data_IF_476530808990
#
_entry.id   IF_476530808990
#
_cell.length_a   1.000
_cell.length_b   1.000
_cell.length_c   1.000
_cell.angle_alpha   90.00
_cell.angle_beta   90.00
_cell.angle_gamma   90.00
#
_symmetry.space_group_name_H-M   'P 1'
#
loop_
_entity.id
_entity.type
_entity.pdbx_description
1 polymer ?
#
# COMPACT_ATOMS: atom_id res chain seq x y z
N UNK A 1 2.93 -63.37 8.42
CA UNK A 1 3.63 -62.52 9.94
C UNK A 1 4.48 -61.30 9.27
N UNK A 2 4.07 -60.30 9.33
CA UNK A 2 5.50 -59.37 9.03
C UNK A 2 5.76 -58.41 7.67
N UNK A 3 4.97 -57.45 7.27
CA UNK A 3 5.23 -56.23 6.23
C UNK A 3 5.37 -55.35 7.44
N UNK A 4 6.25 -54.39 7.44
CA UNK A 4 6.79 -52.98 7.13
C UNK A 4 5.60 -51.46 7.65
N UNK A 5 5.39 -51.26 8.63
CA UNK A 5 5.21 -50.00 9.48
C UNK A 5 5.99 -49.11 8.56
N UNK A 6 5.65 -48.54 7.28
CA UNK A 6 6.75 -48.01 7.03
C UNK A 6 5.76 -46.08 7.45
N UNK A 7 6.87 -45.79 8.76
CA UNK A 7 5.89 -43.84 8.87
C UNK A 7 6.43 -43.32 7.91
N UNK A 8 5.10 -42.91 7.47
CA UNK A 8 4.96 -41.86 6.36
C UNK A 8 5.27 -40.74 7.57
N UNK A 9 5.87 -39.83 7.32
CA UNK A 9 5.76 -38.44 8.20
C UNK A 9 5.33 -37.17 8.02
N UNK A 10 4.31 -37.07 8.17
CA UNK A 10 3.17 -35.88 8.20
C UNK A 10 4.14 -34.26 7.78
N UNK A 11 4.44 -34.39 6.72
CA UNK A 11 4.68 -33.32 5.39
C UNK A 11 3.61 -32.45 5.24
N UNK A 12 2.29 -32.45 5.47
CA UNK A 12 1.20 -31.94 5.20
C UNK A 12 0.72 -31.21 6.53
N UNK A 13 0.82 -31.72 7.65
CA UNK A 13 0.42 -30.63 8.78
C UNK A 13 1.39 -29.65 9.68
N UNK A 14 2.78 -29.80 8.68
CA UNK A 14 3.83 -28.86 9.46
C UNK A 14 3.50 -27.41 8.68
N UNK A 15 2.91 -27.83 7.34
CA UNK A 15 2.46 -26.55 6.68
C UNK A 15 1.40 -25.82 6.80
N UNK A 16 0.19 -26.88 7.41
CA UNK A 16 -1.00 -25.99 7.98
C UNK A 16 -1.02 -24.98 8.93
N UNK A 17 -0.08 -25.87 10.22
CA UNK A 17 0.10 -25.16 11.29
C UNK A 17 1.67 -24.03 10.98
N UNK A 18 1.79 -23.48 9.78
CA UNK A 18 2.41 -23.07 9.61
C UNK A 18 2.61 -21.05 9.64
N UNK A 19 0.79 -21.01 9.31
CA UNK A 19 0.38 -19.45 9.44
C UNK A 19 -0.12 -19.12 10.51
N UNK A 20 -0.70 -20.00 11.35
CA UNK A 20 -1.35 -19.83 12.98
C UNK A 20 -0.01 -19.53 13.83
N UNK A 21 0.81 -20.57 13.57
CA UNK A 21 2.30 -20.35 14.05
C UNK A 21 2.91 -18.80 13.89
N UNK A 22 3.29 -18.43 13.05
CA UNK A 22 4.02 -17.22 12.46
C UNK A 22 3.04 -16.17 12.75
N UNK A 23 1.38 -16.02 13.21
CA UNK A 23 0.80 -15.05 14.02
C UNK A 23 1.07 -15.51 15.49
N UNK A 24 1.11 -15.89 15.70
CA UNK A 24 1.43 -16.30 17.57
C UNK A 24 2.91 -15.55 17.63
N UNK A 25 3.66 -16.41 16.91
CA UNK A 25 5.09 -15.79 16.71
C UNK A 25 5.41 -14.26 16.86
N UNK A 26 4.38 -13.63 16.10
CA UNK A 26 4.04 -11.93 15.73
C UNK A 26 3.49 -11.39 16.98
N UNK A 27 2.61 -12.06 17.87
CA UNK A 27 2.13 -11.69 18.94
C UNK A 27 2.82 -11.59 19.76
N UNK A 28 3.82 -12.64 20.18
CA UNK A 28 4.85 -12.99 21.56
C UNK A 28 6.12 -12.05 21.07
N UNK A 29 7.02 -11.49 19.95
CA UNK A 29 7.71 -10.42 19.83
C UNK A 29 6.87 -9.60 20.86
N UNK A 30 6.00 -9.53 20.66
CA UNK A 30 5.56 -7.69 21.36
C UNK A 30 5.95 -7.66 22.86
N UNK A 31 6.19 -8.90 23.61
CA UNK A 31 6.38 -8.89 24.65
C UNK A 31 7.86 -9.58 25.02
N UNK A 32 8.11 -10.71 24.54
CA UNK A 32 9.78 -11.05 24.09
C UNK A 32 10.92 -10.10 23.54
N UNK A 33 11.79 -9.92 24.49
CA UNK A 33 12.99 -9.66 24.03
C UNK A 33 13.60 -10.22 22.83
N UNK A 34 13.40 -9.48 21.82
CA UNK A 34 13.98 -9.75 20.47
C UNK A 34 15.97 -9.31 20.16
N UNK A 35 16.58 -9.68 19.52
CA UNK A 35 18.29 -9.45 19.39
C UNK A 35 17.94 -8.01 18.16
N UNK A 36 19.01 -7.21 18.08
CA UNK A 36 19.17 -6.51 16.90
C UNK A 36 18.95 -6.92 15.80
N UNK A 37 19.61 -7.70 15.26
CA UNK A 37 19.77 -8.31 13.69
C UNK A 37 18.46 -8.95 13.71
N UNK A 38 17.89 -9.75 14.59
CA UNK A 38 16.45 -10.16 14.20
C UNK A 38 15.42 -9.50 13.78
N UNK A 39 15.17 -7.94 14.89
CA UNK A 39 14.60 -6.44 14.41
C UNK A 39 14.59 -6.35 12.79
N UNK A 40 15.90 -6.13 12.74
CA UNK A 40 16.96 -5.67 10.99
C UNK A 40 16.31 -5.83 10.10
N UNK A 41 16.37 -7.56 10.11
CA UNK A 41 15.60 -8.80 9.52
C UNK A 41 13.87 -8.96 8.90
N UNK A 42 13.62 -8.39 10.23
CA UNK A 42 11.90 -8.56 10.06
C UNK A 42 11.55 -7.47 9.74
N UNK A 43 11.92 -6.07 10.10
CA UNK A 43 11.80 -4.85 9.51
C UNK A 43 11.70 -4.75 8.00
N UNK A 44 12.74 -5.53 7.57
CA UNK A 44 13.66 -5.25 5.92
C UNK A 44 12.44 -6.60 5.67
N UNK A 45 11.87 -7.47 6.16
CA UNK A 45 10.96 -8.39 5.78
C UNK A 45 9.05 -8.11 5.69
N UNK A 46 8.88 -7.13 6.72
CA UNK A 46 7.94 -6.24 6.52
C UNK A 46 8.00 -5.20 5.37
N UNK A 47 9.27 -4.51 5.20
CA UNK A 47 9.02 -3.78 3.76
C UNK A 47 8.87 -4.68 2.54
N UNK A 48 9.37 -5.79 2.75
CA UNK A 48 9.83 -6.37 1.34
C UNK A 48 7.93 -7.29 0.90
N UNK A 49 7.14 -7.69 2.23
CA UNK A 49 6.04 -7.69 1.76
C UNK A 49 5.16 -6.69 1.46
N UNK A 50 5.26 -5.45 2.26
CA UNK A 50 4.60 -3.85 1.53
C UNK A 50 4.89 -3.86 0.07
N UNK A 51 6.11 -4.04 -0.40
CA UNK A 51 6.61 -3.77 -1.65
C UNK A 51 5.88 -4.81 -2.47
N UNK A 52 5.76 -6.06 -2.05
CA UNK A 52 5.37 -7.07 -2.93
C UNK A 52 3.49 -6.78 -2.96
N UNK A 53 2.98 -6.42 -2.04
CA UNK A 53 1.71 -6.28 -2.32
C UNK A 53 1.28 -5.70 -3.18
N UNK A 54 2.14 -4.34 -2.67
CA UNK A 54 2.27 -3.25 -3.44
C UNK A 54 2.11 -3.20 -5.34
N UNK A 55 2.99 -4.00 -5.34
CA UNK A 55 3.13 -4.35 -6.75
C UNK A 55 2.12 -5.52 -7.14
N UNK A 56 1.65 -6.28 -6.54
CA UNK A 56 1.09 -7.02 -7.02
C UNK A 56 -0.09 -6.37 -7.18
N UNK A 57 -1.32 -5.79 -6.28
CA UNK A 57 -2.02 -4.59 -6.32
C UNK A 57 -2.35 -3.63 -7.73
N UNK A 58 -0.80 -3.02 -7.89
CA UNK A 58 -0.69 -2.50 -9.68
C UNK A 58 -0.64 -3.36 -10.15
N UNK A 59 -0.45 -4.50 -10.44
CA UNK A 59 -0.39 -5.13 -11.63
C UNK A 59 -1.38 -6.60 -11.83
N UNK A 60 -2.15 -6.65 -11.00
CA UNK A 60 -3.13 -7.67 -10.89
C UNK A 60 -4.34 -7.27 -12.02
N UNK A 61 -5.04 -8.42 -13.28
CA UNK A 61 -5.86 -7.58 -13.77
C UNK A 61 -7.29 -7.38 -13.27
N UNK A 62 -7.58 -8.64 -12.09
CA UNK A 62 -9.38 -8.30 -11.58
C UNK A 62 -8.66 -8.48 -10.03
N UNK A 63 -9.65 -7.94 -9.23
CA UNK A 63 -9.31 -7.82 -7.64
C UNK A 63 -9.51 -9.08 -6.86
N UNK A 64 -10.34 -10.23 -7.67
CA UNK A 64 -10.48 -11.50 -7.22
C UNK A 64 -9.69 -12.53 -7.07
N UNK A 65 -8.25 -12.25 -8.15
CA UNK A 65 -7.21 -12.86 -8.25
C UNK A 65 -6.34 -12.94 -7.32
N UNK A 66 -6.41 -12.05 -6.16
CA UNK A 66 -5.80 -11.83 -4.93
C UNK A 66 -6.94 -11.99 -3.32
N UNK A 67 -8.01 -13.07 -4.00
CA UNK A 67 -8.89 -12.84 -2.80
C UNK A 67 -7.94 -13.07 -1.00
N UNK A 68 -6.94 -13.41 -1.33
CA UNK A 68 -6.24 -13.55 0.24
C UNK A 68 -5.20 -11.91 0.82
N UNK A 69 -5.69 -11.01 -0.16
CA UNK A 69 -5.17 -9.41 0.40
C UNK A 69 -5.75 -9.00 1.24
N UNK A 70 -7.25 -8.86 1.54
CA UNK A 70 -7.81 -8.51 3.27
C UNK A 70 -6.81 -9.16 4.21
N UNK A 71 -6.68 -10.30 4.30
CA UNK A 71 -5.79 -11.07 4.91
C UNK A 71 -4.32 -11.02 5.20
N UNK A 72 -3.78 -11.01 4.09
CA UNK A 72 -2.70 -10.36 4.12
C UNK A 72 -1.90 -8.85 4.62
N UNK A 73 -3.24 -8.10 4.53
CA UNK A 73 -3.18 -6.81 4.95
C UNK A 73 -2.80 -6.87 6.26
N UNK A 74 -3.98 -7.61 6.72
CA UNK A 74 -3.69 -7.75 8.55
C UNK A 74 -2.79 -8.33 9.01
N UNK A 75 -1.88 -9.21 8.57
CA UNK A 75 -0.97 -10.05 9.50
C UNK A 75 0.09 -9.01 8.92
N UNK A 76 -0.05 -8.32 7.99
CA UNK A 76 1.29 -7.14 7.62
C UNK A 76 0.86 -6.31 8.49
N UNK A 77 0.06 -5.81 8.81
CA UNK A 77 -0.55 -4.87 9.78
C UNK A 77 0.23 -5.36 11.10
N UNK A 78 -0.09 -6.24 11.44
CA UNK A 78 0.12 -7.10 13.05
C UNK A 78 1.75 -6.98 13.28
N UNK A 79 1.90 -7.46 11.92
CA UNK A 79 3.63 -7.61 11.94
C UNK A 79 4.33 -6.07 11.97
N UNK A 80 4.16 -5.33 11.30
CA UNK A 80 4.48 -4.19 11.65
C UNK A 80 4.16 -3.25 13.15
N UNK A 81 2.69 -3.35 13.67
CA UNK A 81 2.24 -3.29 15.34
C UNK A 81 3.36 -3.92 16.06
N UNK A 82 3.78 -5.02 15.82
CA UNK A 82 4.27 -5.79 17.00
C UNK A 82 5.63 -5.34 16.53
N UNK A 83 6.45 -4.81 15.78
CA UNK A 83 7.63 -4.62 15.23
C UNK A 83 7.78 -3.10 15.88
N UNK A 84 7.11 -2.37 15.93
CA UNK A 84 7.23 -0.67 16.67
C UNK A 84 7.26 -1.26 17.97
N UNK A 85 5.93 -2.07 18.83
CA UNK A 85 6.64 -2.25 20.16
C UNK A 85 7.58 -2.84 20.64
N UNK A 86 8.45 -3.82 19.64
CA UNK A 86 9.68 -4.24 19.58
C UNK A 86 10.60 -3.24 19.55
N UNK A 87 11.04 -2.43 18.78
CA UNK A 87 11.93 -1.11 18.38
C UNK A 87 11.61 -0.04 19.25
N UNK A 88 10.33 0.13 20.29
CA UNK A 88 10.23 0.76 20.91
C UNK A 88 10.53 -0.02 22.24
N UNK A 89 10.68 -0.68 22.32
CA UNK A 89 11.54 -1.37 24.35
C UNK A 89 12.88 -1.32 23.68
N UNK A 90 13.49 -1.60 22.49
CA UNK A 90 14.83 -1.82 22.34
C UNK A 90 15.45 -0.43 22.73
N UNK A 91 14.71 1.11 21.84
CA UNK A 91 15.24 2.28 21.77
C UNK A 91 14.90 2.63 23.37
N UNK A 92 14.23 2.67 24.01
CA UNK A 92 13.50 3.15 25.64
C UNK A 92 14.47 2.15 26.40
N UNK A 93 14.69 1.17 25.88
CA UNK A 93 16.08 0.50 26.98
C UNK A 93 17.64 0.70 26.76
N UNK A 94 17.60 1.04 25.12
CA UNK A 94 18.80 0.23 25.05
C UNK A 94 19.53 2.00 24.72
N UNK A 95 18.76 2.52 24.45
CA UNK A 95 19.19 4.19 23.63
C UNK A 95 20.13 4.96 24.06
N UNK A 96 20.36 4.91 25.46
CA UNK A 96 21.45 5.43 26.49
C UNK A 96 22.96 4.74 25.71
N UNK A 97 23.07 3.75 24.99
CA UNK A 97 24.09 3.30 24.42
C UNK A 97 24.55 3.44 23.01
N UNK A 98 23.75 4.48 22.72
CA UNK A 98 23.68 5.75 21.40
C UNK A 98 23.08 4.93 20.25
N UNK A 99 23.34 5.19 19.33
CA UNK A 99 22.40 5.61 18.12
C UNK A 99 22.11 3.90 17.34
N UNK A 100 23.60 2.52 17.47
CA UNK A 100 23.42 1.70 17.50
C UNK A 100 21.76 0.77 18.63
N UNK A 101 21.72 2.00 19.23
CA UNK A 101 20.59 0.83 20.37
C UNK A 101 19.62 0.13 19.39
N UNK A 102 18.95 0.43 18.54
CA UNK A 102 18.17 0.11 17.62
C UNK A 102 17.82 -0.71 16.86
N UNK A 103 18.82 -1.32 16.39
CA UNK A 103 19.57 -2.13 14.66
C UNK A 103 19.98 -1.08 14.31
N UNK A 104 20.25 -1.45 13.27
CA UNK A 104 21.31 -0.54 11.52
C UNK A 104 19.98 -0.16 11.27
N UNK A 105 19.10 -0.78 10.80
CA UNK A 105 18.02 -0.03 9.68
C UNK A 105 16.99 0.85 10.62
N UNK A 106 16.85 0.88 11.35
CA UNK A 106 16.77 2.47 12.37
C UNK A 106 17.37 3.30 12.34
N UNK A 107 19.05 2.87 12.55
CA UNK A 107 19.72 4.30 12.68
C UNK A 107 19.93 4.27 11.16
N UNK A 108 20.14 3.91 10.13
CA UNK A 108 20.20 3.97 9.18
C UNK A 108 19.39 5.27 8.11
N UNK A 109 18.14 4.82 8.64
CA UNK A 109 17.17 5.76 8.37
C UNK A 109 16.76 6.87 9.22
N UNK A 110 17.15 6.89 10.28
CA UNK A 110 17.25 8.15 11.21
C UNK A 110 18.28 8.92 10.86
N UNK A 111 19.45 8.99 10.58
CA UNK A 111 20.29 9.79 9.89
C UNK A 111 20.16 9.91 8.73
N UNK A 112 19.26 9.04 7.65
CA UNK A 112 19.20 9.72 6.75
C UNK A 112 18.47 11.20 6.30
N UNK A 113 17.32 10.82 7.62
CA UNK A 113 16.14 12.22 7.74
C UNK A 113 16.89 13.26 8.30
N UNK A 114 17.78 13.12 9.29
CA UNK A 114 18.43 14.29 10.18
C UNK A 114 19.11 14.93 9.36
N UNK A 115 20.14 13.89 8.53
CA UNK A 115 21.05 15.22 7.73
C UNK A 115 22.02 16.26 8.23
N UNK A 116 22.25 15.67 10.00
CA UNK A 116 23.65 16.48 10.45
C UNK A 116 22.68 17.65 11.13
N UNK A 117 21.55 17.94 10.83
CA UNK A 117 20.74 18.70 12.08
C UNK A 117 19.06 17.83 12.34
N UNK A 118 19.73 17.98 13.90
CA UNK A 118 18.14 17.39 14.22
C UNK A 118 16.91 18.26 14.40
N UNK A 119 16.96 19.54 14.32
CA UNK A 119 15.93 20.50 13.95
C UNK A 119 15.51 20.19 12.88
N UNK A 120 16.05 20.19 11.95
CA UNK A 120 15.52 20.20 10.35
C UNK A 120 14.69 19.20 9.98
N UNK A 121 15.81 18.20 10.47
CA UNK A 121 15.19 16.52 10.74
C UNK A 121 13.62 16.01 11.43
N UNK A 122 13.75 16.64 12.43
CA UNK A 122 12.53 16.91 13.32
C UNK A 122 11.40 17.39 12.22
N UNK A 123 11.65 18.82 12.07
CA UNK A 123 10.76 19.08 10.75
C UNK A 123 10.23 18.84 10.02
N UNK A 124 10.94 18.12 9.15
CA UNK A 124 10.80 17.39 7.83
C UNK A 124 9.95 15.91 8.50
N UNK A 125 9.97 15.42 9.36
CA UNK A 125 9.89 13.85 9.76
C UNK A 125 8.05 14.86 10.51
N UNK A 126 8.06 15.65 10.90
CA UNK A 126 6.65 16.18 11.49
C UNK A 126 5.40 16.37 10.05
N UNK A 127 6.52 16.65 8.90
CA UNK A 127 5.82 17.41 7.40
C UNK A 127 5.34 15.33 7.26
N UNK A 128 6.43 14.82 7.25
CA UNK A 128 6.21 13.41 6.83
C UNK A 128 4.68 12.51 7.17
N UNK A 129 5.08 12.40 8.34
CA UNK A 129 3.83 12.17 9.28
C UNK A 129 2.50 12.72 8.94
N UNK A 130 2.80 13.80 8.69
CA UNK A 130 1.29 14.63 8.81
C UNK A 130 0.56 14.05 7.29
N UNK A 131 1.22 13.95 6.11
CA UNK A 131 1.45 13.62 5.09
C UNK A 131 0.91 12.50 4.29
N UNK A 132 1.77 11.45 5.58
CA UNK A 132 1.12 10.29 5.75
C UNK A 132 -0.30 9.71 6.53
N UNK A 133 -0.42 10.33 7.72
CA UNK A 133 -1.59 10.01 8.23
C UNK A 133 -2.63 11.25 7.86
N UNK A 134 -2.30 12.00 7.44
CA UNK A 134 -4.16 13.66 7.09
C UNK A 134 -4.12 12.53 5.51
N UNK A 135 -3.40 12.99 4.80
CA UNK A 135 -3.43 12.79 3.17
C UNK A 135 -3.59 10.86 2.24
N UNK A 136 -2.68 10.53 3.22
CA UNK A 136 -2.88 9.33 2.34
C UNK A 136 -3.54 8.26 3.29
N UNK A 137 -3.27 8.17 4.72
CA UNK A 137 -4.20 6.90 5.48
C UNK A 137 -5.52 7.33 5.44
N UNK A 138 -5.72 8.36 5.79
CA UNK A 138 -7.35 8.83 5.68
C UNK A 138 -8.03 8.97 4.33
N UNK A 139 -7.14 9.59 3.46
CA UNK A 139 -7.62 9.51 2.03
C UNK A 139 -8.18 7.70 1.76
N UNK A 140 -7.01 7.15 1.12
CA UNK A 140 -7.24 5.69 1.04
C UNK A 140 -7.91 4.74 1.53
N UNK A 141 -8.31 5.27 3.45
CA UNK A 141 -9.26 4.61 4.09
C UNK A 141 -10.71 5.06 3.73
N UNK A 142 -11.19 6.31 3.79
CA UNK A 142 -12.34 6.64 3.05
C UNK A 142 -12.66 6.45 1.58
N UNK A 143 -11.54 5.94 0.62
CA UNK A 143 -11.58 5.56 -0.78
C UNK A 143 -12.17 4.27 -0.27
N UNK A 144 -11.41 3.26 0.21
CA UNK A 144 -11.30 1.61 0.53
C UNK A 144 -12.80 1.57 0.85
N UNK A 145 -13.40 2.35 1.99
CA UNK A 145 -14.66 2.15 3.03
C UNK A 145 -15.91 2.86 1.62
N UNK A 146 -15.96 3.57 1.41
CA UNK A 146 -16.60 4.43 0.45
C UNK A 146 -17.06 3.24 -1.11
N UNK A 147 -15.98 2.88 -1.60
CA UNK A 147 -16.15 2.33 -2.78
C UNK A 147 -16.31 0.67 -2.62
N UNK A 148 -15.69 0.34 -1.10
CA UNK A 148 -16.38 -1.24 -0.87
C UNK A 148 -17.98 -0.96 -0.25
N UNK A 149 -18.43 -0.24 -0.05
CA UNK A 149 -19.83 0.26 0.55
C UNK A 149 -20.61 0.24 -0.98
N UNK A 150 -19.89 0.46 -2.34
CA UNK A 150 -20.82 0.91 -3.31
C UNK A 150 -21.14 -0.33 -4.01
N UNK A 151 -19.33 -1.24 -3.95
CA UNK A 151 -19.83 -2.56 -4.46
C UNK A 151 -20.45 -3.52 -4.09
N UNK A 152 -20.64 -3.66 -2.27
CA UNK A 152 -21.44 -4.05 -1.89
C UNK A 152 -23.21 -4.37 -1.75
N UNK A 153 -23.44 -2.65 -2.22
CA UNK A 153 -24.98 -2.02 -2.03
C UNK A 153 -25.01 -2.68 -4.16
N UNK A 154 -24.47 -2.98 -4.86
CA UNK A 154 -24.83 -2.93 -6.13
C UNK A 154 -25.39 -4.82 -6.02
N UNK A 155 -24.65 -5.49 -5.07
CA UNK A 155 -24.95 -7.19 -5.15
C UNK A 155 -26.24 -7.50 -5.47
N UNK A 156 -26.77 -6.80 -4.84
CA UNK A 156 -28.61 -7.59 -4.69
C UNK A 156 -28.88 -7.19 -6.51
N UNK A 157 -28.64 -6.38 -7.09
CA UNK A 157 -28.62 -5.77 -8.78
C UNK A 157 -28.19 -6.71 -9.49
N UNK A 158 -26.84 -7.51 -9.11
CA UNK A 158 -25.85 -8.84 -10.05
C UNK A 158 -26.88 -10.02 -9.38
N UNK A 159 -27.26 -10.09 -8.68
CA UNK A 159 -28.28 -11.27 -8.41
C UNK A 159 -29.17 -11.26 -8.76
N UNK A 160 -29.98 -9.97 -8.85
CA UNK A 160 -31.49 -9.99 -9.51
C UNK A 160 -31.09 -10.31 -11.20
N UNK A 161 -30.13 -10.14 -11.57
CA UNK A 161 -29.87 -9.86 -13.36
C UNK A 161 -29.45 -11.49 -13.37
N UNK A 162 -28.22 -12.24 -12.38
CA UNK A 162 -28.84 -13.92 -13.10
C UNK A 162 -30.06 -14.54 -12.89
N UNK A 163 -31.04 -14.30 -12.12
CA UNK A 163 -32.31 -14.59 -11.68
C UNK A 163 -33.05 -13.70 -12.87
N UNK A 164 -32.68 -13.34 -13.42
CA UNK A 164 -33.75 -13.03 -14.78
C UNK A 164 -33.06 -13.70 -15.55
N UNK A 165 -31.60 -13.86 -15.74
CA UNK A 165 -31.04 -14.63 -17.25
C UNK A 165 -31.68 -15.91 -16.84
N UNK A 166 -31.77 -16.46 -15.79
CA UNK A 166 -32.22 -17.78 -15.31
C UNK A 166 -33.23 -18.39 -16.14
N UNK A 167 -34.58 -17.10 -15.26
CA UNK A 167 -35.84 -17.63 -15.89
C UNK A 167 -36.16 -16.99 -17.10
N UNK A 168 -35.17 -16.53 -18.23
CA UNK A 168 -35.08 -15.77 -19.40
C UNK A 168 -34.92 -17.25 -20.17
N UNK A 169 -34.22 -18.14 -19.36
CA UNK A 169 -33.50 -19.75 -20.13
C UNK A 169 -31.79 -18.73 -21.17
N UNK A 170 -31.53 -17.81 -20.65
CA UNK A 170 -30.18 -17.46 -21.14
C UNK A 170 -28.71 -18.21 -21.02
N UNK A 171 -29.50 -18.53 -19.31
CA UNK A 171 -28.19 -19.34 -18.85
C UNK A 171 -28.42 -20.87 -18.51
N UNK A 172 -27.81 -21.65 -18.20
CA UNK A 172 -27.80 -23.01 -17.27
C UNK A 172 -27.80 -22.59 -15.94
N UNK A 173 -28.68 -24.02 -14.85
CA UNK A 173 -28.26 -23.78 -13.39
C UNK A 173 -27.04 -23.76 -13.03
N UNK A 174 -26.27 -24.37 -13.61
CA UNK A 174 -24.62 -24.63 -13.54
C UNK A 174 -24.16 -23.15 -13.46
N UNK A 175 -24.37 -22.91 -14.42
CA UNK A 175 -23.92 -21.13 -14.83
C UNK A 175 -24.28 -20.07 -13.79
N UNK A 176 -25.68 -20.15 -13.45
CA UNK A 176 -25.81 -19.18 -12.31
C UNK A 176 -25.55 -19.85 -11.18
N UNK A 177 -25.35 -20.96 -10.54
CA UNK A 177 -24.60 -21.16 -9.49
C UNK A 177 -23.53 -20.79 -9.61
N UNK A 178 -22.36 -20.37 -10.64
CA UNK A 178 -21.11 -20.77 -10.64
C UNK A 178 -21.52 -18.37 -10.41
N UNK A 179 -22.01 -18.27 -11.28
CA UNK A 179 -21.93 -16.65 -11.06
C UNK A 179 -22.09 -16.23 -9.52
N UNK A 180 -23.48 -16.79 -9.42
CA UNK A 180 -23.83 -16.55 -7.65
C UNK A 180 -22.77 -16.66 -6.65
N UNK A 181 -21.82 -17.94 -7.04
CA UNK A 181 -20.84 -18.06 -6.10
C UNK A 181 -19.35 -16.86 -6.44
N UNK A 182 -19.74 -16.25 -7.15
CA UNK A 182 -18.23 -15.33 -7.47
C UNK A 182 -18.84 -13.70 -6.94
N UNK A 183 -20.02 -13.56 -7.05
CA UNK A 183 -20.72 -12.55 -6.48
C UNK A 183 -20.58 -12.64 -4.76
N UNK A 184 -20.74 -13.84 -4.05
CA UNK A 184 -20.30 -13.93 -2.74
C UNK A 184 -19.13 -14.29 -2.41
N UNK A 185 -17.77 -14.36 -3.42
CA UNK A 185 -16.57 -14.42 -3.27
C UNK A 185 -15.75 -12.53 -3.43
N UNK A 186 -17.20 -11.72 -4.17
CA UNK A 186 -17.23 -10.48 -4.45
C UNK A 186 -17.74 -9.14 -3.00
N UNK A 187 -18.65 -9.81 -2.57
CA UNK A 187 -19.15 -9.62 -0.87
C UNK A 187 -18.21 -9.94 0.12
N UNK A 188 -17.61 -11.27 0.66
CA UNK A 188 -16.90 -11.56 1.26
C UNK A 188 -15.20 -10.68 1.22
N UNK A 189 -14.97 -10.50 -0.06
CA UNK A 189 -13.89 -9.58 -0.38
C UNK A 189 -13.79 -8.50 -0.06
N UNK A 190 -14.76 -7.63 -0.24
CA UNK A 190 -15.27 -5.74 0.01
C UNK A 190 -15.54 -6.03 1.46
N UNK A 191 -16.13 -6.63 2.20
CA UNK A 191 -16.65 -6.62 3.23
C UNK A 191 -15.32 -7.10 4.22
N UNK A 192 -14.33 -7.98 3.79
CA UNK A 192 -13.09 -7.76 4.35
C UNK A 192 -12.16 -6.87 4.24
N UNK A 193 -12.20 -6.33 3.27
CA UNK A 193 -11.15 -4.78 2.36
C UNK A 193 -11.96 -3.78 3.39
N UNK A 194 -12.97 -3.68 4.06
CA UNK A 194 -13.84 -2.20 5.03
C UNK A 194 -13.26 -2.47 5.73
N UNK A 195 -12.90 -3.48 6.78
CA UNK A 195 -12.44 -4.36 7.90
C UNK A 195 -11.29 -3.99 8.42
N UNK A 196 -10.32 -4.57 6.99
CA UNK A 196 -8.68 -4.49 6.92
C UNK A 196 -8.23 -3.10 6.81
N UNK A 197 -8.88 -2.18 6.01
CA UNK A 197 -8.91 -0.46 5.54
C UNK A 197 -8.96 0.10 7.16
N UNK A 198 -9.98 -0.27 7.89
CA UNK A 198 -9.78 0.34 9.34
C UNK A 198 -8.48 -0.13 10.46
N UNK A 199 -8.03 -1.31 9.70
CA UNK A 199 -6.93 -2.00 10.77
C UNK A 199 -5.32 -1.02 10.40
N UNK A 200 -5.66 -0.73 9.19
CA UNK A 200 -4.53 -0.07 8.68
C UNK A 200 -4.48 1.53 8.91
N UNK A 201 -5.82 2.15 9.16
CA UNK A 201 -5.62 3.11 9.84
C UNK A 201 -5.58 3.31 11.25
N UNK A 202 -6.29 1.81 12.09
CA UNK A 202 -5.68 2.50 13.27
C UNK A 202 -4.52 2.19 14.01
N UNK A 203 -3.40 1.23 13.02
CA UNK A 203 -2.27 1.17 12.78
C UNK A 203 -1.43 2.18 12.38
N UNK A 204 -1.66 3.11 11.86
CA UNK A 204 -1.10 4.85 11.20
C UNK A 204 -1.57 5.57 12.61
N UNK A 205 -2.16 5.87 13.34
CA UNK A 205 -2.34 6.26 14.32
C UNK A 205 -1.24 5.85 15.81
N UNK A 206 -1.13 4.34 16.01
CA UNK A 206 -0.80 3.64 16.88
C UNK A 206 0.97 4.02 16.51
N UNK A 207 1.39 4.00 15.25
CA UNK A 207 2.81 4.14 14.91
C UNK A 207 2.82 6.25 15.49
N UNK A 208 1.91 6.70 15.37
CA UNK A 208 1.95 8.32 15.44
C UNK A 208 2.33 8.58 17.20
N UNK A 209 1.12 8.04 17.83
CA UNK A 209 1.55 8.02 19.41
C UNK A 209 2.70 6.85 19.73
N UNK A 210 3.06 6.07 19.23
CA UNK A 210 4.52 5.05 19.54
C UNK A 210 6.06 5.88 19.86
N UNK A 211 5.93 6.70 18.15
CA UNK A 211 6.54 7.88 18.00
C UNK A 211 6.60 9.10 18.77
N UNK A 212 5.46 10.05 19.62
CA UNK A 212 5.91 10.80 20.55
C UNK A 212 5.99 10.29 21.67
N UNK A 213 5.91 8.91 22.15
CA UNK A 213 5.69 8.16 23.58
C UNK A 213 7.28 8.46 23.09
N UNK A 214 8.45 7.76 22.14
CA UNK A 214 9.99 7.40 22.26
C UNK A 214 10.56 8.24 22.00
N UNK A 215 9.88 9.79 21.58
CA UNK A 215 10.92 10.84 21.47
C UNK A 215 10.45 11.18 23.16
N UNK A 216 9.52 11.54 23.76
CA UNK A 216 9.28 12.16 25.40
C UNK A 216 9.93 11.00 26.34
N UNK A 217 9.17 9.85 26.17
CA UNK A 217 9.71 8.93 27.12
C UNK A 217 11.19 8.60 27.02
N UNK A 218 12.07 8.57 25.62
CA UNK A 218 13.44 8.49 25.13
C UNK A 218 13.81 9.97 26.13
N UNK A 219 13.42 10.68 26.07
CA UNK A 219 14.38 12.44 26.31
C UNK A 219 14.03 12.20 27.89
N UNK A 220 13.24 11.59 28.69
CA UNK A 220 13.39 11.35 30.10
C UNK A 220 14.30 10.72 30.25
N UNK A 221 13.85 9.16 29.81
CA UNK A 221 14.83 8.48 30.46
C UNK A 221 16.43 8.62 30.28
N UNK A 222 16.68 9.13 29.08
CA UNK A 222 18.21 9.19 29.00
C UNK A 222 18.42 10.89 29.78
N UNK A 223 17.88 11.63 30.17
CA UNK A 223 18.08 12.12 31.28
C UNK A 223 18.56 11.95 32.37
N UNK A 224 17.07 11.09 32.92
CA UNK A 224 17.54 10.44 34.58
C UNK A 224 18.30 9.85 34.04
N UNK A 225 19.05 9.40 33.24
CA UNK A 225 20.12 8.00 33.29
C UNK A 225 21.38 9.37 33.07
N UNK A 226 21.62 10.09 33.47
CA UNK A 226 23.00 11.09 33.40
C UNK A 226 23.22 11.60 31.96
N UNK A 227 22.50 11.29 30.71
CA UNK A 227 22.68 11.90 29.39
C UNK A 227 22.56 13.47 29.70
N UNK A 228 23.21 14.49 28.47
CA UNK A 228 22.94 16.09 28.91
C UNK A 228 21.45 15.66 27.93
N UNK A 229 20.95 16.91 27.97
CA UNK A 229 19.19 17.30 27.71
C UNK A 229 19.78 17.44 26.66
N UNK A 230 20.92 18.30 25.70
CA UNK A 230 20.83 18.35 23.99
C UNK A 230 21.60 17.02 23.97
N UNK A 231 22.40 16.25 23.99
CA UNK A 231 23.00 14.21 23.99
C UNK A 231 21.41 13.88 23.75
N UNK A 232 20.78 13.42 25.17
CA UNK A 232 19.31 12.51 24.74
C UNK A 232 18.13 12.97 23.64
N UNK A 233 18.13 14.67 23.39
CA UNK A 233 17.58 14.65 22.46
C UNK A 233 17.98 14.44 21.07
N UNK A 234 18.96 14.51 21.08
CA UNK A 234 19.93 14.03 19.44
C UNK A 234 19.24 12.97 19.01
N UNK A 235 19.93 11.54 20.22
CA UNK A 235 20.17 10.64 20.43
C UNK A 235 18.11 9.81 20.48
N UNK A 236 17.52 10.41 21.00
CA UNK A 236 16.12 9.99 20.80
C UNK A 236 15.58 10.03 19.51
N UNK A 237 15.65 11.81 19.55
CA UNK A 237 15.09 11.90 18.03
C UNK A 237 15.96 11.42 17.00
N UNK A 238 16.84 10.70 16.80
CA UNK A 238 17.61 10.23 15.79
C UNK A 238 16.74 8.90 15.88
N UNK A 239 16.61 7.91 16.83
CA UNK A 239 16.16 6.45 16.80
C UNK A 239 14.33 6.59 16.72
N UNK A 240 13.76 7.60 17.40
CA UNK A 240 12.49 7.75 16.91
C UNK A 240 11.97 7.82 15.51
N UNK A 241 12.76 8.89 15.03
CA UNK A 241 12.33 9.55 13.85
C UNK A 241 12.64 8.70 12.38
N UNK A 242 13.76 7.91 13.29
CA UNK A 242 14.13 6.62 12.05
C UNK A 242 13.24 5.03 12.17
N UNK A 243 12.67 4.89 13.21
CA UNK A 243 11.86 3.97 13.58
C UNK A 243 10.57 4.12 13.31
N UNK A 244 10.01 5.60 13.15
CA UNK A 244 8.70 5.92 12.23
C UNK A 244 9.02 5.71 10.88
N UNK A 245 9.87 6.05 10.35
CA UNK A 245 10.05 5.89 9.04
C UNK A 245 10.29 4.99 8.52
N UNK A 246 10.46 3.93 9.14
CA UNK A 246 11.19 2.42 8.77
C UNK A 246 9.80 2.03 9.13
N UNK A 247 8.80 2.20 9.58
CA UNK A 247 7.29 1.29 10.26
C UNK A 247 6.38 2.46 9.32
N UNK A 248 6.52 3.45 8.85
CA UNK A 248 5.65 4.23 7.83
C UNK A 248 5.92 4.26 6.32
N UNK A 249 7.07 3.32 5.71
CA UNK A 249 7.21 2.75 4.32
C UNK A 249 6.25 1.90 4.19
N UNK A 250 6.33 0.68 4.60
CA UNK A 250 5.41 -0.45 4.59
C UNK A 250 3.82 0.01 4.85
N UNK A 251 3.47 0.76 6.03
CA UNK A 251 2.15 1.31 6.10
C UNK A 251 1.79 1.88 4.67
N UNK A 252 2.38 2.86 3.95
CA UNK A 252 2.27 3.85 2.64
C UNK A 252 2.03 2.99 1.58
N UNK A 253 2.60 1.90 1.13
CA UNK A 253 3.02 1.01 0.70
C UNK A 253 1.45 0.23 0.26
N UNK A 254 1.15 -0.47 1.39
CA UNK A 254 0.09 -0.65 2.03
C UNK A 254 -1.18 -0.40 1.77
N UNK A 255 -1.72 0.81 2.43
CA UNK A 255 -2.35 1.96 2.26
C UNK A 255 -2.88 2.13 0.99
N UNK A 256 -1.83 2.72 0.19
CA UNK A 256 -1.44 2.73 -1.31
C UNK A 256 -2.39 1.54 -2.12
N UNK A 257 -1.88 0.54 -1.92
CA UNK A 257 -2.57 -0.79 -2.53
C UNK A 257 -3.70 -1.38 -2.39
N UNK A 258 -3.95 -1.03 -1.02
CA UNK A 258 -5.68 -1.36 -1.00
C UNK A 258 -6.21 -0.26 -2.13
N UNK A 259 -6.24 1.29 -1.64
CA UNK A 259 -6.82 1.87 -2.37
C UNK A 259 -6.58 1.64 -4.09
N UNK A 260 -5.98 1.04 -4.71
CA UNK A 260 -5.49 0.74 -6.16
C UNK A 260 -6.37 -0.59 -6.37
N UNK A 261 -6.31 -1.10 -5.70
CA UNK A 261 -7.01 -2.67 -5.49
C UNK A 261 -8.93 -2.33 -5.53
N UNK A 262 -8.92 -1.61 -4.44
CA UNK A 262 -10.45 -1.00 -4.38
C UNK A 262 -11.23 -0.18 -5.39
N UNK A 263 -10.32 1.04 -5.63
CA UNK A 263 -10.45 2.24 -6.91
C UNK A 263 -10.81 1.24 -8.65
N UNK A 264 -10.16 0.41 -8.87
CA UNK A 264 -10.07 -0.73 -9.81
C UNK A 264 -11.21 -1.26 -10.18
N UNK A 265 -11.89 -1.52 -9.12
CA UNK A 265 -12.94 -2.06 -9.43
C UNK A 265 -13.98 -1.48 -10.27
N UNK A 266 -14.67 -0.13 -9.93
CA UNK A 266 -15.09 0.89 -10.52
C UNK A 266 -14.58 1.21 -12.25
N UNK A 267 -13.55 0.57 -12.57
CA UNK A 267 -13.35 0.73 -13.80
C UNK A 267 -12.89 -0.34 -14.62
N UNK A 268 -12.57 -1.30 -13.89
CA UNK A 268 -12.47 -2.75 -14.96
C UNK A 268 -10.65 -2.45 -15.88
N UNK A 269 -9.92 -1.95 -15.63
CA UNK A 269 -8.92 -2.01 -16.34
C UNK A 269 -7.47 -1.49 -15.69
N UNK A 270 -6.49 -2.33 -16.11
CA UNK A 270 -5.26 -2.46 -15.51
C UNK A 270 -5.07 -0.90 -15.54
N UNK A 271 -4.41 -0.17 -14.12
CA UNK A 271 -4.40 1.36 -14.06
C UNK A 271 -3.23 1.57 -15.07
N UNK A 272 -2.01 0.67 -15.23
CA UNK A 272 -1.14 0.81 -16.70
C UNK A 272 -1.36 1.22 -17.60
N UNK A 273 -2.53 0.43 -18.12
CA UNK A 273 -3.25 0.81 -19.45
C UNK A 273 -3.77 1.59 -19.26
N UNK A 274 -4.50 1.98 -18.56
CA UNK A 274 -5.62 3.21 -18.00
C UNK A 274 -4.59 4.72 -18.44
N UNK A 275 -3.85 4.41 -17.64
CA UNK A 275 -2.65 4.84 -17.89
C UNK A 275 -2.11 5.72 -19.30
N UNK A 276 -1.92 4.67 -19.74
CA UNK A 276 -1.74 4.61 -21.27
C UNK A 276 -2.10 4.92 -22.32
N UNK A 277 -3.53 4.59 -21.97
CA UNK A 277 -4.64 4.61 -23.21
C UNK A 277 -5.33 6.40 -23.30
N UNK A 278 -5.61 6.37 -21.57
CA UNK A 278 -6.57 7.69 -21.20
C UNK A 278 -5.56 9.05 -20.98
N UNK A 279 -4.74 8.74 -20.15
CA UNK A 279 -3.56 10.48 -19.97
C UNK A 279 -2.61 10.61 -21.38
N UNK A 280 -1.70 9.48 -21.58
CA UNK A 280 -0.92 9.38 -22.56
C UNK A 280 -1.17 9.04 -24.28
N UNK A 281 -2.19 8.48 -23.88
CA UNK A 281 -3.13 8.17 -25.42
C UNK A 281 -3.81 9.53 -25.76
N UNK A 282 -3.72 10.32 -24.89
CA UNK A 282 -4.77 11.95 -25.48
C UNK A 282 -3.38 12.85 -26.16
N UNK A 283 -3.13 12.67 -27.85
CA UNK A 283 -2.51 13.59 -28.40
C UNK A 283 -2.61 15.29 -27.48
N UNK A 284 -4.07 15.77 -27.75
CA UNK A 284 -4.48 16.95 -27.52
C UNK A 284 -3.81 17.60 -25.87
N UNK A 285 -4.25 16.10 -24.83
CA UNK A 285 -3.51 16.65 -23.77
C UNK A 285 -2.45 17.09 -23.39
N UNK A 286 -1.05 15.95 -24.58
CA UNK A 286 -0.02 16.31 -23.96
C UNK A 286 0.09 17.33 -24.73
N UNK A 287 -0.13 17.84 -26.00
CA UNK A 287 0.71 19.39 -26.72
C UNK A 287 0.17 20.23 -25.68
N UNK A 288 -0.83 20.23 -25.00
CA UNK A 288 -1.06 21.30 -24.22
C UNK A 288 -0.69 21.37 -23.13
N UNK A 289 0.06 20.05 -22.54
CA UNK A 289 0.50 19.96 -21.07
C UNK A 289 2.41 20.69 -21.85
N UNK A 290 2.64 20.33 -23.03
CA UNK A 290 3.58 20.60 -23.35
C UNK A 290 3.76 22.11 -23.35
N UNK A 291 2.92 22.44 -24.09
CA UNK A 291 3.15 24.07 -24.01
C UNK A 291 2.59 24.77 -23.06
N UNK A 292 2.44 24.39 -22.21
CA UNK A 292 2.24 25.03 -20.22
C UNK A 292 3.39 24.97 -20.21
N UNK A 293 3.98 23.86 -20.42
CA UNK A 293 5.56 23.75 -19.64
C UNK A 293 6.66 24.30 -20.27
N UNK A 294 6.30 24.36 -21.39
CA UNK A 294 7.06 25.36 -22.23
C UNK A 294 7.13 27.20 -21.60
N UNK A 295 6.11 27.42 -21.68
CA UNK A 295 5.70 28.81 -21.14
C UNK A 295 6.34 29.13 -19.56
N UNK A 296 6.19 27.76 -18.90
CA UNK A 296 6.83 28.03 -17.43
C UNK A 296 8.47 28.02 -17.46
N UNK A 297 9.27 27.42 -18.59
CA UNK A 297 10.34 27.37 -18.96
C UNK A 297 11.13 28.43 -19.33
N UNK A 298 10.01 29.57 -19.96
CA UNK A 298 10.53 30.87 -19.68
C UNK A 298 10.57 31.90 -18.82
N UNK A 299 9.71 31.71 -17.66
CA UNK A 299 9.36 32.21 -15.89
C UNK A 299 10.84 32.67 -15.64
N UNK A 300 11.60 33.98 -15.21
CA UNK A 300 12.66 34.16 -14.45
C UNK A 300 12.62 33.45 -13.26
N UNK A 301 14.08 32.62 -12.94
CA UNK A 301 13.99 32.33 -11.88
C UNK A 301 13.86 30.80 -12.22
N UNK A 302 12.92 30.35 -13.03
CA UNK A 302 12.55 28.76 -13.09
C UNK A 302 13.52 28.13 -13.57
N UNK A 303 13.83 26.71 -13.67
CA UNK A 303 15.30 26.08 -14.29
C UNK A 303 14.20 25.80 -15.52
N UNK A 304 14.62 25.78 -16.77
CA UNK A 304 14.34 25.70 -18.19
C UNK A 304 14.03 24.58 -18.41
N UNK A 305 15.18 23.87 -18.30
CA UNK A 305 16.23 22.83 -18.76
C UNK A 305 15.37 21.67 -18.30
N UNK A 306 15.14 21.17 -17.41
CA UNK A 306 13.83 19.81 -16.49
C UNK A 306 12.87 20.24 -17.43
N UNK A 307 12.29 21.81 -17.79
CA UNK A 307 10.84 21.88 -18.01
C UNK A 307 10.10 21.49 -19.76
N UNK A 308 11.36 22.13 -20.43
CA UNK A 308 11.54 21.92 -21.75
C UNK A 308 12.50 20.21 -22.21
N UNK A 309 12.87 19.76 -21.32
CA UNK A 309 13.14 18.31 -21.67
C UNK A 309 11.90 17.66 -21.52
N UNK A 310 11.19 17.55 -19.98
CA UNK A 310 9.67 17.08 -20.10
C UNK A 310 8.65 17.26 -21.38
N UNK A 311 8.54 18.74 -21.84
CA UNK A 311 8.40 19.16 -23.10
C UNK A 311 8.28 18.50 -24.17
N UNK A 312 9.55 18.54 -24.11
CA UNK A 312 9.79 17.43 -25.55
C UNK A 312 9.79 16.04 -25.52
N UNK A 313 9.90 16.16 -24.49
CA UNK A 313 9.42 14.16 -24.32
C UNK A 313 7.97 14.16 -24.72
N UNK A 314 7.00 14.91 -23.93
CA UNK A 314 5.54 14.91 -24.33
C UNK A 314 5.45 14.98 -25.46
N UNK A 315 5.87 16.04 -26.07
CA UNK A 315 5.58 16.12 -27.95
C UNK A 315 5.90 15.11 -28.48
N UNK A 316 7.43 14.45 -27.95
CA UNK A 316 7.58 13.34 -29.00
C UNK A 316 7.12 11.95 -28.82
N UNK A 317 6.08 12.01 -27.15
CA UNK A 317 5.00 10.89 -27.20
C UNK A 317 3.91 10.85 -27.99
N UNK A 318 3.54 12.22 -27.92
CA UNK A 318 1.92 13.11 -28.97
C UNK A 318 2.59 12.41 -30.61
N UNK A 319 3.71 12.86 -30.76
CA UNK A 319 4.04 12.58 -32.17
C UNK A 319 4.39 10.69 -32.50
N UNK A 320 4.53 10.48 -32.01
CA UNK A 320 4.85 8.69 -32.10
C UNK A 320 3.06 8.40 -31.89
N UNK A 321 1.93 8.71 -31.52
CA UNK A 321 0.88 8.49 -31.28
C UNK A 321 0.01 8.69 -33.08
N UNK A 322 0.64 9.71 -33.96
CA UNK A 322 -0.11 10.00 -34.61
C UNK A 322 0.66 8.90 -36.24
N UNK A 323 1.44 7.94 -35.67
CA UNK A 323 1.80 7.35 -36.55
C UNK A 323 0.77 5.90 -36.26
N UNK A 324 -0.03 5.71 -35.42
CA UNK A 324 -0.93 4.90 -35.75
C UNK A 324 -2.73 5.23 -36.63
N UNK A 325 -2.77 4.30 -37.13
CA UNK A 325 -3.64 4.79 -38.63
C UNK A 325 -4.96 4.77 -37.90
N UNK A 326 -6.10 6.02 -37.96
CA UNK A 326 -6.90 6.05 -37.41
C UNK A 326 -8.03 5.45 -38.32
N UNK A 327 -8.27 4.48 -37.88
CA UNK A 327 -9.74 3.29 -38.62
C UNK A 327 -10.47 4.72 -39.38
N UNK A 328 -10.60 4.63 -40.61
CA UNK A 328 -11.66 5.44 -41.36
C UNK A 328 -13.14 6.00 -40.48
N UNK A 329 -13.39 6.69 -40.06
CA UNK A 329 -14.73 6.65 -40.11
C UNK A 329 -15.56 7.16 -41.06
N UNK A 330 -16.20 6.02 -41.60
CA UNK A 330 -16.86 5.53 -43.05
C UNK A 330 -17.43 4.16 -43.06
N UNK A 331 -18.51 3.72 -42.82
CA UNK A 331 -19.65 2.92 -42.82
C UNK A 331 -20.43 2.83 -41.79
N UNK A 332 -21.24 4.76 -41.94
CA UNK A 332 -22.85 5.08 -41.74
C UNK A 332 -23.42 4.28 -42.57
N UNK A 333 -24.36 3.05 -42.36
CA UNK A 333 -25.01 2.49 -43.45
C UNK A 333 -26.80 3.75 -43.71
N UNK A 334 -25.97 3.72 -44.92
CA UNK A 334 -27.00 4.49 -45.92
C UNK A 334 -27.91 3.01 -45.97
N UNK A 335 -29.08 2.61 -45.45
CA UNK A 335 -29.42 1.43 -45.88
C UNK A 335 -30.60 1.17 -45.51
N UNK A 336 -31.85 1.87 -45.93
CA UNK A 336 -33.32 1.67 -46.28
C UNK A 336 -34.12 1.40 -45.25
N UNK A 337 -34.95 2.49 -44.89
CA UNK A 337 -36.26 1.85 -44.96
C UNK A 337 -37.26 3.13 -44.83
N UNK A 338 -37.87 3.11 -46.02
CA UNK A 338 -38.79 3.92 -46.16
C UNK A 338 -40.59 3.96 -45.64
N UNK A 339 -41.24 4.65 -45.22
CA UNK A 339 -42.67 4.27 -44.86
C UNK A 339 -43.52 3.92 -45.33
N UNK A 340 -44.46 2.99 -44.30
CA UNK A 340 -45.81 2.77 -44.21
C UNK A 340 -45.75 2.04 -43.03
#
# INVERSE_FOLDING_TARGET
MTTATGSQTDSGSVKELAVPLAIIGIVLMMVLPLPRFLIDGLLAFSLAISIGVFLIGLFMEQPLEFSSFPAVILVATLLRLSLNVATTRLILLNGKEGHAAAGRVVETFGKFVVGGNVVVGLVVFLILVVINFVVITKGAGRVAEVAARFALDGMPGKQMAIDADLNAGIISADVARTRRKAIEREADFYGAMDGASKFVKGDAIAGLLITAINLVGGLLLGVMGGMSLSTAAETFSILSVGDALVSQMPSLLVSTAAGVVVTRSATGEQLTRAFRTQLLGSRRAMIASAAVLSVFAFLPGMPALPFLGIAGALIWTARKQQAAPTPPEGEATEGGSAPV
#
